data_IF_985372609243
#
_entry.id   IF_985372609243
#
_cell.length_a   1.000
_cell.length_b   1.000
_cell.length_c   1.000
_cell.angle_alpha   90.00
_cell.angle_beta   90.00
_cell.angle_gamma   90.00
#
_symmetry.space_group_name_H-M   'P 1'
#
loop_
_entity.id
_entity.type
_entity.pdbx_description
1 polymer ?
#
# COMPACT_ATOMS: atom_id res chain seq x y z
N UNK A 1 -5.05 18.68 -54.50
CA UNK A 1 -5.19 18.39 -53.29
C UNK A 1 -5.81 16.83 -53.26
N UNK A 2 -4.79 15.88 -52.96
CA UNK A 2 -5.36 14.43 -53.33
C UNK A 2 -5.11 14.29 -51.39
N UNK A 3 -5.55 13.23 -50.55
CA UNK A 3 -6.39 13.32 -49.59
C UNK A 3 -5.40 11.79 -48.87
N UNK A 4 -5.03 12.38 -47.56
CA UNK A 4 -4.12 11.48 -46.92
C UNK A 4 -4.29 9.66 -47.49
N UNK A 5 -3.03 8.73 -47.90
CA UNK A 5 -3.54 7.85 -47.98
C UNK A 5 -4.18 6.83 -46.85
N UNK A 6 -5.14 6.53 -46.74
CA UNK A 6 -5.48 5.24 -45.59
C UNK A 6 -4.30 4.39 -45.45
N UNK A 7 -3.58 3.96 -46.10
CA UNK A 7 -2.33 3.01 -46.07
C UNK A 7 -1.33 3.35 -45.19
N UNK A 8 -0.88 4.57 -44.98
CA UNK A 8 -0.08 5.32 -43.62
C UNK A 8 -0.76 5.15 -42.21
N UNK A 9 -1.75 5.97 -42.33
CA UNK A 9 -2.37 5.57 -40.86
C UNK A 9 -2.36 4.12 -40.54
N UNK A 10 -2.89 3.10 -41.29
CA UNK A 10 -2.45 1.52 -41.17
C UNK A 10 -1.44 0.64 -40.41
N UNK A 11 -0.34 1.38 -41.29
CA UNK A 11 1.20 1.45 -41.06
C UNK A 11 1.68 1.97 -39.11
N UNK A 12 0.98 3.39 -39.28
CA UNK A 12 1.29 3.84 -38.24
C UNK A 12 0.99 2.96 -36.87
N UNK A 13 -0.75 2.83 -37.15
CA UNK A 13 -1.43 1.88 -36.15
C UNK A 13 -0.29 0.53 -35.83
N UNK A 14 0.09 0.03 -36.64
CA UNK A 14 0.75 -1.47 -36.49
C UNK A 14 1.80 -1.19 -35.78
N UNK A 15 2.70 0.14 -36.17
CA UNK A 15 3.97 0.26 -35.42
C UNK A 15 3.68 0.98 -33.80
N UNK A 16 2.71 1.45 -33.55
CA UNK A 16 2.50 1.86 -32.72
C UNK A 16 1.81 0.55 -31.64
N UNK A 17 1.10 -0.49 -32.12
CA UNK A 17 1.20 -1.93 -31.29
C UNK A 17 2.02 -2.40 -31.51
N UNK A 18 2.80 -2.69 -31.95
CA UNK A 18 4.37 -2.82 -31.80
C UNK A 18 5.04 -2.79 -31.01
N UNK A 19 5.23 -1.36 -30.63
CA UNK A 19 6.00 -0.82 -30.16
C UNK A 19 5.51 -0.90 -28.40
N UNK A 20 3.99 -0.85 -28.13
CA UNK A 20 3.93 -1.26 -27.15
C UNK A 20 3.55 -2.60 -27.01
N UNK A 21 3.58 -3.11 -27.73
CA UNK A 21 3.61 -4.96 -26.83
C UNK A 21 4.84 -5.15 -27.14
N UNK A 22 6.25 -4.34 -27.39
CA UNK A 22 7.74 -4.33 -26.96
C UNK A 22 7.97 -4.13 -25.49
N UNK A 23 7.35 -2.82 -25.61
CA UNK A 23 7.80 -2.43 -23.82
C UNK A 23 6.84 -2.82 -23.02
N UNK A 24 5.45 -3.69 -23.19
CA UNK A 24 4.79 -4.46 -22.38
C UNK A 24 6.00 -5.38 -22.15
N UNK A 25 6.08 -6.28 -23.19
CA UNK A 25 6.92 -7.69 -23.06
C UNK A 25 8.33 -7.42 -22.28
N UNK A 26 9.33 -6.35 -23.01
CA UNK A 26 10.48 -6.14 -21.81
C UNK A 26 10.11 -5.91 -20.75
N UNK A 27 9.21 -5.26 -20.35
CA UNK A 27 8.53 -4.90 -18.59
C UNK A 27 8.21 -6.15 -18.25
N UNK A 28 7.46 -6.72 -18.62
CA UNK A 28 7.22 -8.03 -17.93
C UNK A 28 8.10 -9.08 -17.67
N UNK A 29 9.03 -8.77 -18.96
CA UNK A 29 10.20 -10.21 -18.71
C UNK A 29 11.21 -9.67 -17.55
N UNK A 30 11.69 -8.40 -17.34
CA UNK A 30 12.73 -7.82 -16.81
C UNK A 30 11.97 -8.04 -15.12
N UNK A 31 10.64 -7.70 -15.49
CA UNK A 31 9.72 -8.07 -13.51
C UNK A 31 9.87 -9.62 -13.05
N UNK A 32 9.44 -10.34 -14.32
CA UNK A 32 9.73 -11.82 -14.03
C UNK A 32 10.86 -12.55 -13.64
N UNK A 33 12.07 -12.08 -14.14
CA UNK A 33 13.66 -12.27 -14.02
C UNK A 33 13.76 -11.86 -12.60
N UNK A 34 13.57 -10.75 -11.31
CA UNK A 34 13.38 -10.41 -10.40
C UNK A 34 14.10 -11.07 -9.59
N UNK A 35 14.76 -11.86 -8.66
CA UNK A 35 15.19 -12.25 -7.76
C UNK A 35 13.82 -11.78 -6.53
N UNK A 36 13.35 -13.39 -5.47
CA UNK A 36 12.56 -12.89 -4.86
C UNK A 36 12.95 -11.98 -3.82
N UNK A 37 12.31 -10.83 -2.81
CA UNK A 37 12.37 -10.19 -2.26
C UNK A 37 13.04 -10.93 -0.93
N UNK A 38 13.70 -10.43 -0.31
CA UNK A 38 14.32 -10.94 1.13
C UNK A 38 13.60 -11.09 1.86
N UNK A 39 13.07 -12.03 2.92
CA UNK A 39 11.87 -11.89 3.84
C UNK A 39 12.46 -11.04 5.07
N UNK A 40 11.72 -10.35 5.17
CA UNK A 40 11.68 -9.02 6.81
C UNK A 40 12.06 -9.84 8.21
N UNK A 41 13.67 -9.57 8.51
CA UNK A 41 13.97 -9.65 9.32
C UNK A 41 14.50 -8.55 10.64
N UNK A 42 14.20 -7.35 10.01
CA UNK A 42 14.23 -6.34 11.44
C UNK A 42 13.14 -5.30 11.01
N UNK A 43 12.93 -4.57 12.21
CA UNK A 43 11.60 -4.06 11.99
C UNK A 43 11.56 -2.24 10.85
N UNK A 44 10.37 -2.03 10.52
CA UNK A 44 10.17 -0.96 10.08
C UNK A 44 9.70 0.40 11.15
N UNK A 45 10.30 1.51 10.70
CA UNK A 45 10.12 2.64 11.54
C UNK A 45 8.46 3.75 11.09
N UNK A 46 7.93 3.77 11.16
CA UNK A 46 6.67 4.79 11.34
C UNK A 46 7.17 6.53 11.83
N UNK A 47 6.60 7.18 10.51
CA UNK A 47 6.50 8.56 11.12
C UNK A 47 5.23 8.51 12.43
N UNK A 48 5.40 9.66 13.08
CA UNK A 48 4.16 10.08 14.18
C UNK A 48 2.66 10.13 13.12
N UNK A 49 2.08 9.39 13.73
CA UNK A 49 0.78 9.83 12.90
C UNK A 49 0.13 11.23 13.03
N UNK A 50 -1.08 11.61 12.25
CA UNK A 50 -1.36 13.17 11.63
C UNK A 50 -2.51 13.04 11.31
N UNK A 51 -3.56 13.44 12.30
CA UNK A 51 -4.80 13.81 11.77
C UNK A 51 -4.98 14.71 11.20
N UNK A 52 -5.94 14.67 9.95
CA UNK A 52 -6.15 15.18 9.15
C UNK A 52 -7.55 15.25 8.61
N UNK A 53 -8.73 15.81 8.83
CA UNK A 53 -10.78 15.47 8.62
C UNK A 53 -10.94 14.44 9.09
N UNK A 54 -9.94 14.15 10.74
CA UNK A 54 -10.54 13.11 11.26
C UNK A 54 -10.26 11.32 11.07
N UNK A 55 -9.33 11.88 9.72
CA UNK A 55 -8.28 10.58 9.61
C UNK A 55 -7.00 10.28 10.48
N UNK A 56 -6.72 9.13 10.44
CA UNK A 56 -4.81 9.26 10.81
C UNK A 56 -4.29 8.85 9.08
N UNK A 57 -2.68 9.69 8.82
CA UNK A 57 -1.80 8.88 7.83
C UNK A 57 -0.53 9.17 8.64
N UNK A 58 -0.24 8.27 8.47
CA UNK A 58 1.26 7.95 9.28
C UNK A 58 2.30 7.44 7.50
N UNK A 59 3.75 8.15 7.69
CA UNK A 59 4.35 7.22 6.54
C UNK A 59 5.87 5.99 7.18
N UNK A 60 5.83 5.12 6.54
CA UNK A 60 7.14 4.61 6.59
C UNK A 60 8.44 5.66 6.64
N UNK A 61 8.97 5.59 7.38
CA UNK A 61 10.01 6.74 7.82
C UNK A 61 11.38 5.46 7.20
N UNK A 62 11.91 4.44 7.56
CA UNK A 62 12.52 4.16 7.71
C UNK A 62 12.45 2.56 7.41
N UNK A 63 13.54 1.69 6.91
CA UNK A 63 13.39 0.27 6.88
C UNK A 63 14.59 -0.71 6.80
N UNK A 64 15.00 -1.15 7.57
CA UNK A 64 16.52 -1.95 7.58
C UNK A 64 16.24 -3.06 6.14
N UNK A 65 17.13 -3.15 6.17
CA UNK A 65 17.57 -4.04 4.63
C UNK A 65 16.42 -4.16 4.07
N UNK A 66 15.26 -3.70 3.90
CA UNK A 66 14.00 -3.80 2.70
C UNK A 66 14.85 -2.87 1.82
N UNK A 67 13.50 -2.99 0.93
CA UNK A 67 12.43 -2.96 0.53
C UNK A 67 11.58 -4.34 0.53
N UNK A 68 10.20 -4.94 1.33
CA UNK A 68 9.79 -5.86 1.56
C UNK A 68 8.16 -5.98 0.74
N UNK A 69 8.11 -7.61 0.10
CA UNK A 69 7.09 -7.42 -0.93
C UNK A 69 5.66 -7.27 0.31
N UNK A 70 4.61 -6.14 -0.10
CA UNK A 70 3.52 -6.38 0.96
C UNK A 70 2.87 -7.43 1.17
N UNK A 71 2.66 -8.76 -0.01
CA UNK A 71 2.07 -10.28 0.68
C UNK A 71 2.25 -10.54 1.41
N UNK A 72 2.95 -10.35 2.45
CA UNK A 72 3.58 -11.34 3.56
C UNK A 72 3.23 -10.40 4.73
N UNK A 73 2.68 -9.11 4.68
CA UNK A 73 2.33 -8.21 5.89
C UNK A 73 1.01 -8.82 6.08
N UNK A 74 0.59 -8.64 7.67
CA UNK A 74 -0.49 -8.33 8.24
C UNK A 74 0.10 -7.53 9.10
N UNK A 75 -1.64 -6.80 9.59
CA UNK A 75 -1.88 -5.84 10.47
C UNK A 75 -2.69 -5.85 11.17
N UNK A 76 -2.90 -5.27 12.93
CA UNK A 76 -3.56 -5.86 13.65
C UNK A 76 -3.88 -3.82 14.31
N UNK A 77 -4.99 -3.94 14.11
CA UNK A 77 -5.71 -2.62 15.05
C UNK A 77 -6.29 -2.24 16.02
N UNK A 78 -5.67 -1.84 16.97
CA UNK A 78 -6.26 -1.80 18.30
C UNK A 78 -7.09 -0.41 18.48
N UNK A 79 -8.23 -0.46 18.79
CA UNK A 79 -8.97 1.07 19.13
C UNK A 79 -9.50 0.78 21.17
N UNK A 80 -9.19 1.34 21.91
CA UNK A 80 -9.84 1.63 23.43
C UNK A 80 -9.36 0.25 23.93
N UNK A 81 -8.10 -0.42 23.69
CA UNK A 81 -7.73 -1.99 24.28
C UNK A 81 -8.39 -2.95 23.28
N UNK A 82 -9.68 -2.78 22.53
CA UNK A 82 -10.05 -4.07 21.82
C UNK A 82 -9.38 -3.97 20.61
N UNK A 83 -8.63 -5.30 20.10
CA UNK A 83 -8.27 -5.43 18.62
C UNK A 83 -8.99 -6.60 17.91
N UNK A 84 -8.31 -6.10 16.33
CA UNK A 84 -8.89 -7.08 15.43
C UNK A 84 -7.47 -7.10 14.67
N UNK A 85 -7.34 -8.57 14.17
CA UNK A 85 -6.12 -9.20 13.52
C UNK A 85 -5.89 -10.14 14.00
N UNK A 86 -4.60 -10.85 13.46
CA UNK A 86 -4.20 -10.51 12.16
C UNK A 86 -4.94 -10.47 10.93
N UNK A 87 -4.65 -9.22 9.51
CA UNK A 87 -5.57 -9.01 8.84
C UNK A 87 -4.45 -8.62 7.83
N UNK A 88 -4.09 -9.41 6.63
CA UNK A 88 -3.45 -9.12 5.83
C UNK A 88 -3.25 -8.31 5.34
N UNK A 89 -2.63 -7.55 4.99
CA UNK A 89 -2.35 -6.35 3.88
C UNK A 89 -3.16 -6.44 3.01
N UNK A 90 -4.09 -5.40 2.26
CA UNK A 90 -4.61 -5.75 0.89
C UNK A 90 -4.13 -4.88 -0.36
N UNK A 91 -3.99 -5.13 -1.38
CA UNK A 91 -2.64 -4.60 -2.45
C UNK A 91 -2.77 -2.93 -2.33
N UNK A 92 -2.02 -2.03 -3.01
CA UNK A 92 -2.32 -0.98 -2.75
C UNK A 92 -3.53 -0.47 -3.69
N UNK A 93 -3.72 1.05 -3.59
CA UNK A 93 -5.08 1.14 -3.32
C UNK A 93 -6.40 0.55 -3.48
N UNK A 94 -6.39 -0.14 -2.45
CA UNK A 94 -7.41 -0.93 -1.87
C UNK A 94 -7.11 -0.56 -0.56
N UNK A 95 -8.66 -0.63 0.26
CA UNK A 95 -8.85 -1.06 1.84
C UNK A 95 -9.41 -1.79 1.97
N UNK A 96 -8.27 -2.16 3.10
CA UNK A 96 -9.01 -3.54 3.81
C UNK A 96 -9.76 -2.84 4.96
N UNK A 97 -11.47 -3.28 5.35
CA UNK A 97 -12.37 -3.15 5.79
C UNK A 97 -12.33 -4.18 7.33
N UNK A 98 -12.37 -3.55 8.38
CA UNK A 98 -11.97 -4.78 9.62
C UNK A 98 -13.18 -3.74 10.91
N UNK A 99 -13.80 -4.60 11.62
CA UNK A 99 -14.76 -4.25 12.75
C UNK A 99 -13.95 -4.13 13.90
N UNK A 100 -13.80 -3.30 14.66
CA UNK A 100 -13.34 -3.25 16.03
C UNK A 100 -14.17 -2.93 16.94
N UNK A 101 -14.93 -3.85 17.65
CA UNK A 101 -16.09 -3.37 18.67
C UNK A 101 -17.12 -3.11 17.48
N UNK A 102 -17.99 -2.22 18.12
CA UNK A 102 -18.78 -1.80 16.43
C UNK A 102 -18.51 -0.68 15.56
N UNK A 103 -17.41 -0.02 15.65
CA UNK A 103 -16.93 1.03 14.69
C UNK A 103 -16.34 -0.24 13.53
N UNK A 104 -16.36 0.51 12.38
CA UNK A 104 -15.74 0.28 11.33
C UNK A 104 -14.73 1.04 10.74
N UNK A 105 -13.51 0.26 10.80
CA UNK A 105 -12.03 0.66 10.64
C UNK A 105 -11.61 0.49 8.80
N UNK A 106 -10.88 1.70 8.23
CA UNK A 106 -10.55 0.82 6.94
C UNK A 106 -9.64 1.53 6.62
N UNK A 107 -8.32 0.82 6.52
CA UNK A 107 -6.97 0.44 6.32
C UNK A 107 -6.77 0.71 4.72
N UNK A 108 -5.85 1.51 4.56
CA UNK A 108 -5.38 1.76 3.18
C UNK A 108 -3.92 2.05 2.97
N UNK A 109 -3.26 1.69 2.10
CA UNK A 109 -1.85 2.14 1.42
C UNK A 109 -1.60 2.58 0.54
N UNK A 110 -0.30 3.79 0.34
CA UNK A 110 0.10 3.86 -1.45
C UNK A 110 1.62 3.66 -1.09
N UNK A 111 1.42 2.92 -2.22
CA UNK A 111 3.05 2.69 -2.80
C UNK A 111 3.50 3.64 -3.68
N UNK A 112 4.42 4.40 -3.35
CA UNK A 112 4.82 5.62 -3.54
C UNK A 112 6.13 5.26 -4.71
N UNK A 113 6.58 4.38 -4.85
CA UNK A 113 7.36 3.89 -5.86
C UNK A 113 7.02 2.96 -6.71
N UNK A 114 5.79 2.54 -6.55
CA UNK A 114 4.73 1.34 -7.31
C UNK A 114 5.57 0.39 -7.38
N UNK A 115 6.28 -0.36 -6.98
CA UNK A 115 7.48 -1.05 -6.81
C UNK A 115 7.19 -2.89 -6.57
N UNK A 116 5.61 -2.82 -5.63
CA UNK A 116 5.03 -3.33 -4.52
C UNK A 116 5.30 -3.90 -3.80
N UNK A 117 6.19 -3.17 -2.61
CA UNK A 117 6.97 -3.17 -1.64
C UNK A 117 6.29 -2.23 -0.27
N UNK A 118 6.93 -2.63 0.76
CA UNK A 118 6.71 -1.50 1.72
C UNK A 118 8.31 -1.31 2.25
N UNK A 119 7.84 -0.02 1.49
CA UNK A 119 9.66 0.88 1.92
C UNK A 119 9.39 2.41 2.28
N UNK A 120 10.58 2.94 2.24
CA UNK A 120 10.34 4.01 2.95
C UNK A 120 9.84 5.08 2.30
N UNK A 121 8.90 5.82 2.56
CA UNK A 121 8.19 7.11 1.42
C UNK A 121 7.04 6.06 1.33
N UNK A 122 6.00 5.47 1.36
CA UNK A 122 5.07 4.39 1.62
C UNK A 122 4.35 5.16 2.64
N UNK A 123 2.98 5.26 2.54
CA UNK A 123 1.99 6.10 3.31
C UNK A 123 0.83 5.11 3.84
N UNK A 124 0.55 5.11 5.05
CA UNK A 124 -1.08 4.35 5.02
C UNK A 124 -1.90 5.32 5.62
N UNK A 125 -3.00 5.34 5.76
CA UNK A 125 -4.13 5.37 5.86
C UNK A 125 -5.27 4.72 6.51
N UNK A 126 -5.74 5.34 8.01
CA UNK A 126 -6.34 4.93 8.95
C UNK A 126 -7.95 6.01 8.68
N UNK A 127 -9.05 5.30 8.33
CA UNK A 127 -10.27 6.12 8.34
C UNK A 127 -11.26 4.99 8.94
N UNK A 128 -12.70 5.70 9.43
CA UNK A 128 -14.05 5.30 9.31
C UNK A 128 -14.59 4.69 8.11
N UNK A 129 -15.54 3.99 7.76
CA UNK A 129 -16.65 3.41 6.95
C UNK A 129 -16.90 4.83 6.76
N UNK A 130 -16.62 5.48 4.99
CA UNK A 130 -16.95 7.08 5.13
C UNK A 130 -17.30 7.82 5.87
N UNK A 131 -16.52 7.81 6.68
CA UNK A 131 -16.76 9.00 8.04
C UNK A 131 -15.17 9.03 8.93
N UNK A 132 -15.42 9.97 9.45
CA UNK A 132 -14.22 10.39 10.58
C UNK A 132 -13.91 8.67 11.23
N UNK A 133 -12.91 8.62 11.95
CA UNK A 133 -12.41 7.84 12.99
C UNK A 133 -13.55 7.77 14.26
N UNK A 134 -13.81 7.25 15.12
CA UNK A 134 -14.26 6.76 16.10
C UNK A 134 -14.09 7.68 16.88
N UNK A 135 -14.47 9.14 17.62
CA UNK A 135 -13.85 10.35 18.19
C UNK A 135 -13.77 10.14 20.03
N UNK A 136 -12.58 10.40 21.03
CA UNK A 136 -12.21 9.94 21.78
C UNK A 136 -11.99 8.80 22.17
N UNK A 137 -11.10 8.08 21.29
CA UNK A 137 -10.69 6.70 21.11
C UNK A 137 -9.32 6.90 21.32
N UNK A 138 -8.23 6.13 21.47
CA UNK A 138 -7.01 5.57 21.55
C UNK A 138 -7.01 4.39 19.92
N UNK A 139 -5.88 4.63 19.26
CA UNK A 139 -5.75 3.89 18.47
C UNK A 139 -3.90 3.43 18.64
N UNK A 140 -3.98 2.02 17.90
CA UNK A 140 -2.64 1.39 17.57
C UNK A 140 -2.72 0.72 16.42
N UNK A 141 -1.95 0.42 15.71
CA UNK A 141 -1.50 0.09 14.29
C UNK A 141 -0.13 -0.42 14.63
N UNK A 142 -0.66 -1.85 14.30
CA UNK A 142 0.79 -2.97 14.36
C UNK A 142 1.13 -3.12 12.65
N UNK A 143 1.79 -3.07 11.84
CA UNK A 143 2.21 -3.94 10.93
C UNK A 143 3.60 -5.03 10.94
N UNK A 144 2.96 -6.26 10.98
CA UNK A 144 3.73 -7.29 11.50
C UNK A 144 3.92 -8.23 10.05
N UNK A 145 5.47 -9.21 10.23
CA UNK A 145 5.62 -9.80 9.14
C UNK A 145 6.03 -11.01 9.95
N UNK A 146 4.42 -11.94 9.87
CA UNK A 146 4.58 -13.27 11.00
C UNK A 146 4.56 -13.36 11.94
N UNK A 147 5.29 -13.56 13.08
CA UNK A 147 5.51 -13.27 14.47
C UNK A 147 7.14 -12.91 14.37
N UNK A 148 7.52 -12.10 13.90
CA UNK A 148 8.80 -11.96 13.76
C UNK A 148 9.39 -10.27 14.60
N UNK A 149 8.16 -9.63 14.13
CA UNK A 149 8.06 -8.18 14.40
C UNK A 149 7.27 -7.88 14.05
N UNK A 150 7.18 -6.42 14.87
CA UNK A 150 5.89 -5.64 14.70
C UNK A 150 6.27 -3.99 14.50
N UNK A 151 6.30 -3.20 13.51
CA UNK A 151 6.09 -1.99 13.61
C UNK A 151 4.53 -0.87 14.06
N UNK A 152 5.29 -0.26 14.80
CA UNK A 152 3.68 0.11 15.70
C UNK A 152 3.91 1.75 15.28
N UNK A 153 2.52 2.34 15.73
CA UNK A 153 2.28 3.70 15.57
C UNK A 153 0.77 4.14 16.14
N UNK A 154 0.61 4.95 16.90
CA UNK A 154 -0.46 5.48 18.12
C UNK A 154 -0.65 6.66 17.62
N UNK A 155 -1.83 7.19 17.71
CA UNK A 155 -2.73 8.11 18.13
C UNK A 155 -3.83 8.21 18.96
N UNK A 156 -4.43 9.38 19.01
CA UNK A 156 -5.63 9.75 19.54
C UNK A 156 -6.50 11.05 18.69
N UNK A 157 -7.61 10.60 18.87
CA UNK A 157 -9.26 11.23 18.19
C UNK A 157 -9.77 12.19 19.36
N UNK A 158 -9.50 12.99 20.46
CA UNK A 158 -9.58 13.88 21.24
C UNK A 158 -9.46 15.35 20.43
#
# INVERSE_FOLDING_TARGET
>A
MSPPSRVSHRWFLLAVFMAIGLVISTSFVLFSLQPPRPQPTDNLIFTPASIVEGNASFAVENVSHGPYAYSGFEFRLVVNNYAVGPVALGPNHSATTVMVGTATDRISWIDADGDGAVSAGDSFRVTGDRAPLSSLSDYEFDLQWGTAWAARVFWSTY
#
